data_IF_469153010208
#
_entry.id   IF_469153010208
#
_cell.length_a   1.000
_cell.length_b   1.000
_cell.length_c   1.000
_cell.angle_alpha   90.00
_cell.angle_beta   90.00
_cell.angle_gamma   90.00
#
_symmetry.space_group_name_H-M   'P 1'
#
loop_
_entity.id
_entity.type
_entity.pdbx_description
1 polymer ?
#
# COMPACT_ATOMS: atom_id res chain seq x y z
N UNK A 1 -2.16 -22.06 -3.71
CA UNK A 1 -2.13 -20.74 -3.43
C UNK A 1 -2.73 -20.64 -2.14
N UNK A 2 -2.08 -20.14 -1.38
CA UNK A 2 -2.92 -19.29 0.01
C UNK A 2 -3.80 -18.10 -0.53
N UNK A 3 -4.48 -17.47 0.31
CA UNK A 3 -5.17 -16.19 0.06
C UNK A 3 -5.03 -15.80 1.72
N UNK A 4 -4.50 -15.03 1.71
CA UNK A 4 -4.66 -13.87 3.25
C UNK A 4 -5.17 -12.96 3.27
N UNK A 5 -5.92 -12.88 4.62
CA UNK A 5 -7.50 -11.64 5.00
C UNK A 5 -6.49 -10.88 6.35
N UNK A 6 -6.56 -9.65 6.00
CA UNK A 6 -6.74 -8.92 7.24
C UNK A 6 -7.50 -7.80 7.01
N UNK A 7 -8.53 -7.99 8.40
CA UNK A 7 -9.28 -6.63 8.79
C UNK A 7 -9.46 -6.13 9.83
N UNK A 8 -8.63 -4.53 9.91
CA UNK A 8 -8.70 -4.01 11.24
C UNK A 8 -10.12 -4.04 11.68
N UNK A 9 -10.92 -4.57 11.60
CA UNK A 9 -12.13 -4.88 12.62
C UNK A 9 -12.01 -5.79 13.91
N UNK A 10 -11.48 -6.63 13.71
CA UNK A 10 -10.72 -8.12 13.70
C UNK A 10 -9.85 -8.00 15.16
N UNK A 11 -9.21 -6.49 15.34
CA UNK A 11 -8.28 -5.99 16.32
C UNK A 11 -8.80 -5.35 17.29
N UNK A 12 -7.66 -5.00 18.32
CA UNK A 12 -8.05 -3.94 19.06
C UNK A 12 -7.78 -2.06 18.20
N UNK A 13 -8.49 -0.98 19.13
CA UNK A 13 -8.62 -0.46 18.02
C UNK A 13 -6.67 0.11 18.51
N UNK A 14 -5.93 -0.16 19.40
CA UNK A 14 -4.93 0.39 19.65
C UNK A 14 -3.68 -0.02 18.82
N UNK A 15 -4.15 -1.81 18.38
CA UNK A 15 -3.58 -2.15 17.47
C UNK A 15 -3.21 -2.25 16.22
N UNK A 16 -4.80 -1.30 15.81
CA UNK A 16 -5.24 -1.07 14.59
C UNK A 16 -4.19 -0.71 13.32
N UNK A 17 -3.57 0.53 13.68
CA UNK A 17 -2.62 0.94 13.23
C UNK A 17 -1.28 0.29 12.68
N UNK A 18 -0.89 -0.54 13.93
CA UNK A 18 0.47 -1.29 13.68
C UNK A 18 0.37 -2.68 12.72
N UNK A 19 -1.21 -3.38 12.90
CA UNK A 19 -1.27 -4.17 11.76
C UNK A 19 -1.47 -4.06 10.85
N UNK A 20 -2.37 -2.83 10.49
CA UNK A 20 -2.48 -2.43 9.33
C UNK A 20 -1.55 -2.09 8.49
N UNK A 21 -0.46 -1.58 8.98
CA UNK A 21 0.91 -1.26 8.19
C UNK A 21 1.89 -2.09 7.84
N UNK A 22 1.87 -3.31 9.13
CA UNK A 22 2.35 -4.55 8.55
C UNK A 22 1.66 -5.68 7.56
N UNK A 23 0.74 -5.29 7.81
CA UNK A 23 -0.27 -5.92 6.11
C UNK A 23 -0.07 -5.08 5.18
N UNK A 24 0.16 -4.19 4.72
CA UNK A 24 0.15 -3.07 3.49
C UNK A 24 1.84 -3.60 3.59
N UNK A 25 2.40 -3.00 4.45
CA UNK A 25 3.98 -3.37 4.13
C UNK A 25 4.40 -5.13 3.21
N UNK A 26 3.63 -5.98 4.29
CA UNK A 26 4.00 -7.40 3.11
C UNK A 26 3.37 -7.60 2.22
N UNK A 27 1.99 -6.72 1.23
CA UNK A 27 2.21 -6.12 -0.14
C UNK A 27 2.69 -5.74 -0.79
N UNK A 28 2.60 -4.27 -0.17
CA UNK A 28 3.39 -3.20 -0.73
C UNK A 28 5.12 -2.92 -0.96
N UNK A 29 5.82 -3.56 -0.24
CA UNK A 29 7.14 -3.55 0.51
C UNK A 29 7.14 -2.04 1.53
N UNK A 30 8.39 -2.25 1.78
CA UNK A 30 8.55 -1.11 2.88
C UNK A 30 8.32 0.30 2.52
N UNK A 31 7.25 1.00 3.72
CA UNK A 31 6.95 2.14 3.74
C UNK A 31 5.75 2.79 5.44
N UNK A 32 5.45 3.90 5.23
CA UNK A 32 5.20 4.08 6.00
C UNK A 32 3.38 4.46 5.69
N UNK A 33 2.72 4.40 6.60
CA UNK A 33 1.22 4.56 6.67
C UNK A 33 0.65 5.66 7.58
N UNK A 34 0.24 6.43 6.90
CA UNK A 34 0.04 7.70 7.65
C UNK A 34 -1.92 8.11 7.65
N UNK A 35 -2.61 7.67 8.69
CA UNK A 35 -3.73 8.01 8.59
C UNK A 35 -4.05 9.64 8.62
N UNK A 36 -5.03 10.18 7.98
CA UNK A 36 -5.27 11.24 7.91
C UNK A 36 -5.53 11.63 8.80
N UNK A 37 -5.42 12.89 9.85
CA UNK A 37 -6.20 13.66 10.25
C UNK A 37 -6.10 12.97 12.08
N UNK A 38 -5.45 12.45 12.11
CA UNK A 38 -5.32 11.60 13.60
C UNK A 38 -6.22 10.54 13.89
N UNK A 39 -6.59 9.84 12.85
CA UNK A 39 -8.10 9.00 12.71
C UNK A 39 -7.54 7.48 13.05
N UNK A 40 -8.18 7.24 13.49
CA UNK A 40 -8.14 5.28 13.72
C UNK A 40 -8.33 4.90 12.39
N UNK A 41 -7.45 4.21 11.98
CA UNK A 41 -7.12 2.99 10.49
C UNK A 41 -8.39 2.47 10.98
N UNK A 42 -9.37 2.11 9.57
CA UNK A 42 -9.99 1.10 9.17
C UNK A 42 -9.69 0.80 7.76
N UNK A 43 -9.66 -0.56 7.40
CA UNK A 43 -9.64 -1.13 6.35
C UNK A 43 -9.16 -2.59 6.11
N UNK A 44 -9.07 -3.24 5.28
CA UNK A 44 -9.49 -4.76 4.51
C UNK A 44 -8.74 -4.77 3.59
N UNK A 45 -7.72 -6.17 3.65
CA UNK A 45 -7.07 -6.82 2.75
C UNK A 45 -7.30 -7.96 2.47
N UNK A 46 -7.13 -8.64 0.87
CA UNK A 46 -7.60 -9.61 0.43
C UNK A 46 -6.37 -9.89 -0.22
N UNK A 47 -5.36 -10.74 -0.04
CA UNK A 47 -3.72 -10.99 -1.25
C UNK A 47 -4.00 -12.28 -1.24
N UNK A 48 -3.18 -12.77 -2.16
CA UNK A 48 -2.46 -13.35 -2.72
C UNK A 48 -1.64 -13.69 -3.53
N UNK A 49 -0.46 -14.65 -4.02
CA UNK A 49 0.53 -14.49 -4.86
C UNK A 49 -0.06 -15.84 -6.29
N UNK A 50 0.41 -14.74 -7.44
CA UNK A 50 0.19 -15.88 -8.47
C UNK A 50 1.87 -15.33 -9.33
N UNK A 51 2.27 -16.54 -9.37
CA UNK A 51 4.08 -16.61 -9.44
C UNK A 51 5.21 -16.14 -8.90
N UNK A 52 5.51 -14.77 -9.43
CA UNK A 52 6.33 -14.16 -8.95
C UNK A 52 5.57 -12.81 -8.31
N UNK A 53 4.44 -12.48 -8.64
CA UNK A 53 3.34 -11.29 -8.46
C UNK A 53 3.00 -11.53 -7.22
N UNK A 54 2.37 -10.41 -6.57
CA UNK A 54 1.49 -10.32 -5.51
C UNK A 54 0.42 -9.41 -5.52
N UNK A 55 -0.59 -10.09 -5.88
CA UNK A 55 -1.99 -9.54 -6.28
C UNK A 55 -2.89 -9.08 -4.28
N UNK A 56 -3.15 -8.12 -4.25
CA UNK A 56 -4.19 -7.48 -3.40
C UNK A 56 -4.75 -6.63 -3.61
N UNK A 57 -6.01 -7.19 -3.03
CA UNK A 57 -7.50 -5.80 -2.79
C UNK A 57 -7.46 -5.37 -1.47
N UNK A 58 -6.59 -3.92 -1.68
CA UNK A 58 -7.37 -3.04 -0.36
C UNK A 58 -8.65 -1.99 -0.18
N UNK A 59 -8.99 -2.00 0.57
CA UNK A 59 -10.41 -1.09 1.12
C UNK A 59 -9.98 -0.72 2.52
N UNK A 60 -10.01 1.27 2.20
CA UNK A 60 -9.67 1.65 3.82
C UNK A 60 -10.32 2.87 3.70
N UNK A 61 -10.36 3.75 4.86
CA UNK A 61 -10.22 5.12 4.80
C UNK A 61 -9.10 5.12 4.59
N UNK A 62 -9.32 7.46 4.18
CA UNK A 62 -8.69 8.01 4.09
C UNK A 62 -6.99 7.63 4.38
N UNK A 63 -6.11 7.24 3.84
CA UNK A 63 -4.58 7.60 4.36
C UNK A 63 -3.42 7.52 3.73
N UNK A 64 -2.29 7.93 3.77
CA UNK A 64 -1.17 8.27 3.22
C UNK A 64 -0.14 6.94 2.71
N UNK A 65 0.22 6.80 2.04
CA UNK A 65 1.58 5.30 1.40
C UNK A 65 2.55 6.92 1.31
N UNK A 66 4.10 6.42 2.03
CA UNK A 66 4.89 7.07 1.75
C UNK A 66 6.48 6.31 1.78
N UNK A 67 6.72 5.95 0.87
CA UNK A 67 7.92 5.59 0.37
C UNK A 67 9.54 6.31 0.73
N UNK A 68 9.76 6.75 1.50
CA UNK A 68 10.77 7.41 1.58
C UNK A 68 12.01 7.16 1.03
N UNK A 69 13.23 7.64 0.72
CA UNK A 69 14.69 7.19 0.60
C UNK A 69 15.00 6.03 1.30
N UNK A 70 14.84 6.50 2.52
CA UNK A 70 15.34 5.30 3.93
C UNK A 70 14.49 3.77 3.29
N UNK A 71 13.99 3.51 2.51
CA UNK A 71 13.06 2.82 2.78
C UNK A 71 13.43 2.24 1.27
N UNK A 72 13.64 2.38 0.16
CA UNK A 72 14.37 2.36 -0.72
C UNK A 72 15.93 2.03 -1.05
N UNK A 73 16.37 2.40 0.21
CA UNK A 73 18.18 2.21 0.60
C UNK A 73 18.21 1.13 0.85
N UNK A 74 17.24 0.37 1.67
CA UNK A 74 16.64 -1.04 2.49
C UNK A 74 16.30 -2.38 1.99
N UNK A 75 15.84 -1.50 0.54
CA UNK A 75 14.86 -2.44 -0.50
C UNK A 75 15.67 -3.74 -1.04
N UNK A 76 15.85 -5.00 -1.11
CA UNK A 76 16.52 -5.77 -1.89
C UNK A 76 15.59 -6.14 -3.04
N UNK A 77 14.22 -5.70 -3.12
CA UNK A 77 13.30 -6.43 -4.28
C UNK A 77 13.34 -5.05 -5.42
N UNK A 78 13.32 -4.86 -6.61
CA UNK A 78 12.52 -4.63 -7.61
C UNK A 78 11.42 -4.44 -8.30
N UNK A 79 10.80 -4.06 -7.49
CA UNK A 79 9.13 -4.01 -7.30
C UNK A 79 8.66 -3.11 -8.46
N UNK A 80 7.80 -3.47 -8.92
CA UNK A 80 6.83 -2.59 -9.98
C UNK A 80 5.33 -2.70 -9.02
N UNK A 81 4.56 -1.08 -9.04
CA UNK A 81 3.68 -1.65 -8.11
C UNK A 81 2.81 -1.09 -9.30
N UNK A 82 1.15 -1.61 -9.86
CA UNK A 82 0.57 -1.37 -10.93
C UNK A 82 -1.01 -1.45 -9.32
N UNK A 83 -1.66 -0.13 -9.76
CA UNK A 83 -2.52 -0.18 -8.71
C UNK A 83 -4.09 0.38 -9.58
N UNK A 84 -4.83 -0.09 -9.70
CA UNK A 84 -6.35 0.11 -10.03
C UNK A 84 -7.04 0.53 -9.09
N UNK A 85 -7.47 1.84 -9.47
CA UNK A 85 -8.66 2.40 -8.40
C UNK A 85 -10.09 2.25 -8.23
N UNK A 86 -10.65 1.58 -7.83
CA UNK A 86 -11.74 0.45 -8.35
C UNK A 86 -12.82 1.73 -7.49
N UNK A 87 -12.65 2.05 -6.35
CA UNK A 87 -13.71 3.23 -6.00
C UNK A 87 -12.85 4.41 -4.81
N UNK A 88 -13.35 5.43 -4.83
CA UNK A 88 -12.84 6.61 -4.40
C UNK A 88 -12.13 7.63 -5.56
N UNK A 89 -10.99 8.34 -4.39
CA UNK A 89 -9.88 8.82 -5.57
C UNK A 89 -8.88 8.56 -4.37
N UNK A 90 -7.75 8.75 -5.13
CA UNK A 90 -6.18 8.72 -4.59
C UNK A 90 -5.53 10.21 -5.44
N UNK A 91 -4.03 10.14 -4.79
CA UNK A 91 -3.02 11.45 -5.22
C UNK A 91 -2.12 10.56 -5.87
N UNK A 92 -0.94 9.78 -6.54
CA UNK A 92 0.31 9.73 -6.89
C UNK A 92 1.12 10.42 -6.66
N UNK A 93 2.31 10.81 -6.16
CA UNK A 93 3.22 11.62 -6.40
C UNK A 93 4.43 10.83 -6.54
N UNK A 94 5.40 10.92 -8.09
CA UNK A 94 6.65 10.14 -7.79
C UNK A 94 7.51 10.97 -8.62
N UNK A 95 9.15 11.12 -8.12
CA UNK A 95 9.93 12.16 -9.44
C UNK A 95 9.15 13.48 -10.23
N UNK A 96 9.08 13.98 -8.70
CA UNK A 96 8.33 15.26 -9.09
C UNK A 96 6.98 15.21 -9.72
N UNK A 97 6.50 14.05 -10.25
CA UNK A 97 5.11 14.31 -11.46
C UNK A 97 4.01 13.93 -10.04
N UNK A 98 2.97 14.67 -10.02
CA UNK A 98 1.68 14.19 -9.65
C UNK A 98 0.74 13.98 -10.67
N UNK A 99 -0.23 13.03 -10.03
CA UNK A 99 -1.15 12.71 -10.59
C UNK A 99 -2.47 12.37 -9.57
N UNK A 100 -3.63 13.20 -10.28
CA UNK A 100 -5.20 12.78 -9.17
C UNK A 100 -5.76 11.56 -10.22
N UNK A 101 -6.18 10.28 -9.27
CA UNK A 101 -6.62 8.93 -10.06
C UNK A 101 -8.23 8.95 -9.22
N UNK A 102 -9.03 8.70 -10.20
CA UNK A 102 -10.46 8.30 -9.78
C UNK A 102 -10.57 6.72 -9.95
N UNK A 103 -11.92 6.39 -10.03
CA UNK A 103 -12.42 5.07 -10.48
C UNK A 103 -12.20 4.54 -12.13
N UNK A 104 -11.60 3.37 -12.24
CA UNK A 104 -11.08 2.62 -13.40
C UNK A 104 -10.01 3.21 -13.79
N UNK A 105 -8.83 4.59 -13.06
CA UNK A 105 -7.72 4.79 -13.30
C UNK A 105 -6.69 3.71 -12.50
N UNK A 106 -5.82 3.19 -13.49
CA UNK A 106 -4.50 2.62 -13.25
C UNK A 106 -3.00 3.63 -13.14
N UNK A 107 -2.69 2.95 -12.00
CA UNK A 107 -1.40 3.79 -12.08
C UNK A 107 -0.55 2.94 -12.03
N UNK A 108 1.20 3.17 -12.59
CA UNK A 108 2.00 1.97 -12.60
C UNK A 108 3.37 3.24 -11.86
N UNK A 109 4.10 2.33 -11.02
CA UNK A 109 4.95 3.34 -9.57
C UNK A 109 6.25 2.56 -9.57
N UNK A 110 7.25 3.01 -10.14
CA UNK A 110 8.62 2.45 -9.70
C UNK A 110 8.47 1.90 -7.85
N UNK A 111 9.13 0.23 -8.07
CA UNK A 111 8.57 0.80 -6.23
C UNK A 111 10.59 1.21 -5.95
N UNK A 112 11.27 1.46 -6.98
CA UNK A 112 12.71 1.82 -5.86
C UNK A 112 13.33 1.09 -5.33
N UNK A 113 14.61 0.86 -6.51
CA UNK A 113 15.66 0.04 -5.57
C UNK A 113 16.97 0.61 -5.61
N UNK A 114 18.29 0.05 -5.28
CA UNK A 114 19.00 0.85 -5.70
C UNK A 114 19.82 0.21 -7.25
N UNK A 115 19.94 1.05 -7.81
CA UNK A 115 20.47 0.95 -9.36
C UNK A 115 22.20 0.44 -8.65
N UNK A 116 22.27 -1.16 -9.55
CA UNK A 116 23.65 -1.25 -9.12
C UNK A 116 24.81 -0.96 -9.77
#
# INVERSE_FOLDING_TARGET
MSVVEFDTATVPESERLARWSSSVCAQLGSLDVLPRGGRTVFGKIVAASIGVSRVSRLASGPHRFIRAQRHIESATETDLHAALIRRGRSVAVQGGREVVLGAGDIVVLDGGARSR
#
